data_IF_627487404763
#
_entry.id   IF_627487404763
#
_cell.length_a   1.000
_cell.length_b   1.000
_cell.length_c   1.000
_cell.angle_alpha   90.00
_cell.angle_beta   90.00
_cell.angle_gamma   90.00
#
_symmetry.space_group_name_H-M   'P 1'
#
loop_
_entity.id
_entity.type
_entity.pdbx_description
1 polymer ?
#
# COMPACT_ATOMS: atom_id res chain seq x y z
N UNK A 1 -12.36 -23.52 -2.56
CA UNK A 1 -11.50 -21.60 -1.98
C UNK A 1 -12.90 -20.96 -1.86
N UNK A 2 -14.15 -21.15 -1.57
CA UNK A 2 -15.04 -19.81 -0.95
C UNK A 2 -15.06 -19.41 -0.26
N UNK A 3 -14.75 -20.72 1.23
CA UNK A 3 -14.28 -20.61 2.49
C UNK A 3 -13.00 -19.54 2.76
N UNK A 4 -11.91 -19.94 2.07
CA UNK A 4 -10.65 -19.41 2.62
C UNK A 4 -11.06 -17.52 1.81
N UNK A 5 -11.25 -17.60 1.16
CA UNK A 5 -11.87 -15.98 0.49
C UNK A 5 -12.81 -15.27 1.42
N UNK A 6 -13.76 -15.62 2.25
CA UNK A 6 -14.90 -15.29 2.80
C UNK A 6 -13.88 -14.96 3.78
N UNK A 7 -13.31 -15.96 5.05
CA UNK A 7 -12.30 -15.67 5.72
C UNK A 7 -11.57 -15.05 6.49
N UNK A 8 -10.73 -14.66 4.96
CA UNK A 8 -9.99 -13.91 4.64
C UNK A 8 -10.27 -12.44 4.84
N UNK A 9 -11.85 -12.25 3.99
CA UNK A 9 -12.42 -10.82 3.49
C UNK A 9 -12.81 -10.76 5.38
N UNK A 10 -13.48 -11.61 6.32
CA UNK A 10 -13.73 -11.11 7.74
C UNK A 10 -12.60 -10.54 8.50
N UNK A 11 -11.31 -11.84 8.23
CA UNK A 11 -10.12 -11.35 9.20
C UNK A 11 -9.67 -10.40 8.46
N UNK A 12 -9.54 -9.54 7.63
CA UNK A 12 -9.25 -7.99 6.91
C UNK A 12 -9.57 -7.23 7.31
N UNK A 13 -11.27 -7.34 7.34
CA UNK A 13 -12.01 -6.45 7.98
C UNK A 13 -12.21 -5.99 9.75
N UNK A 14 -11.70 -7.27 10.29
CA UNK A 14 -11.21 -7.20 12.00
C UNK A 14 -9.99 -6.46 11.87
N UNK A 15 -8.81 -6.64 10.88
CA UNK A 15 -7.45 -6.17 10.74
C UNK A 15 -7.57 -4.77 10.81
N UNK A 16 -8.56 -4.27 9.77
CA UNK A 16 -8.47 -2.79 9.62
C UNK A 16 -9.54 -1.95 10.74
N UNK A 17 -10.32 -2.32 11.77
CA UNK A 17 -10.78 -1.77 12.43
C UNK A 17 -9.40 -1.80 13.79
N UNK A 18 -8.70 -3.01 13.70
CA UNK A 18 -7.43 -2.95 14.28
C UNK A 18 -6.26 -1.93 14.04
N UNK A 19 -6.26 -1.98 13.04
CA UNK A 19 -4.92 -1.01 12.52
C UNK A 19 -5.51 0.29 12.81
N UNK A 20 -6.79 0.52 12.89
CA UNK A 20 -7.47 2.09 13.17
C UNK A 20 -6.93 2.88 13.97
N UNK A 21 -6.51 1.96 15.36
CA UNK A 21 -5.99 2.47 17.03
C UNK A 21 -4.58 2.20 16.84
N UNK A 22 -3.37 3.61 16.97
CA UNK A 22 -2.34 3.45 16.54
C UNK A 22 -0.90 3.02 17.36
N UNK A 23 -1.78 2.13 18.82
CA UNK A 23 -1.14 1.85 19.64
C UNK A 23 -0.97 0.21 19.62
N UNK A 24 -2.03 -0.63 18.72
CA UNK A 24 -1.93 -1.50 18.39
C UNK A 24 -1.41 -2.19 16.83
N UNK A 25 -1.16 -0.85 16.11
CA UNK A 25 -0.41 -0.71 14.38
C UNK A 25 1.27 -1.75 15.26
N UNK A 26 1.83 -1.71 16.19
CA UNK A 26 3.43 -2.07 16.56
C UNK A 26 3.48 -3.01 16.55
N UNK A 27 2.19 -3.82 17.27
CA UNK A 27 2.23 -5.26 17.63
C UNK A 27 2.57 -6.27 16.25
N UNK A 28 1.41 -5.95 15.38
CA UNK A 28 1.13 -6.34 14.32
C UNK A 28 2.50 -6.50 13.21
N UNK A 29 3.09 -5.55 13.02
CA UNK A 29 3.77 -5.24 12.23
C UNK A 29 4.96 -6.03 12.32
N UNK A 30 5.68 -6.16 14.07
CA UNK A 30 6.22 -7.30 14.50
C UNK A 30 6.19 -8.51 14.08
N UNK A 31 4.60 -8.70 14.35
CA UNK A 31 4.17 -10.06 14.18
C UNK A 31 4.74 -10.97 12.20
N UNK A 32 4.91 -10.06 11.73
CA UNK A 32 5.45 -10.11 10.09
C UNK A 32 3.75 -10.53 9.61
N UNK A 33 2.76 -9.21 9.84
CA UNK A 33 1.49 -9.16 8.82
C UNK A 33 1.89 -8.65 7.79
N UNK A 34 3.05 -7.41 7.57
CA UNK A 34 3.25 -6.61 6.16
C UNK A 34 3.07 -7.25 4.90
N UNK A 35 4.41 -9.00 5.31
CA UNK A 35 4.75 -9.48 4.15
C UNK A 35 3.67 -10.84 3.78
N UNK A 36 2.57 -10.97 4.70
CA UNK A 36 1.49 -11.73 4.66
C UNK A 36 0.17 -10.85 4.06
N UNK A 37 0.23 -9.86 4.04
CA UNK A 37 -0.56 -8.95 3.17
C UNK A 37 -0.34 -8.64 2.03
N UNK A 38 1.03 -8.07 1.60
CA UNK A 38 1.29 -8.32 0.48
C UNK A 38 1.28 -9.48 -0.37
N UNK A 39 1.25 -10.93 0.53
CA UNK A 39 1.03 -12.28 -0.41
C UNK A 39 -0.58 -12.47 -0.78
N UNK A 40 -1.31 -12.06 0.28
CA UNK A 40 -2.82 -11.75 0.15
C UNK A 40 -3.28 -11.03 -1.10
N UNK A 41 -2.53 -9.73 -0.93
CA UNK A 41 -2.50 -8.43 -1.82
C UNK A 41 -2.34 -9.17 -3.60
N UNK A 42 -1.22 -9.99 -3.87
CA UNK A 42 -0.75 -10.67 -5.29
C UNK A 42 -1.93 -11.51 -5.25
N UNK A 43 -2.31 -12.52 -4.33
CA UNK A 43 -3.26 -13.67 -4.30
C UNK A 43 -4.79 -13.22 -4.76
N UNK A 44 -5.24 -11.74 -4.35
CA UNK A 44 -6.55 -12.03 -3.97
C UNK A 44 -7.15 -10.40 -5.10
N UNK A 45 -6.01 -9.76 -5.03
CA UNK A 45 -6.91 -8.70 -6.03
C UNK A 45 -7.21 -8.99 -7.45
N UNK A 46 -6.08 -9.79 -8.12
CA UNK A 46 -6.54 -10.05 -9.56
C UNK A 46 -7.82 -10.63 -9.65
N UNK A 47 -8.14 -11.34 -8.55
CA UNK A 47 -9.62 -12.45 -8.90
C UNK A 47 -11.05 -11.09 -7.90
N UNK A 48 -10.45 -10.35 -6.62
CA UNK A 48 -11.67 -10.24 -5.66
C UNK A 48 -11.52 -8.10 -5.67
N UNK A 49 -11.34 -7.59 -6.12
CA UNK A 49 -11.52 -5.48 -6.36
C UNK A 49 -11.02 -6.06 -4.91
N UNK A 50 -12.22 -5.86 -4.19
CA UNK A 50 -12.77 -5.56 -2.47
C UNK A 50 -11.71 -5.97 -1.74
N UNK A 51 -11.43 -7.10 -1.65
CA UNK A 51 -10.24 -7.94 -1.12
C UNK A 51 -9.33 -6.87 -1.12
N UNK A 52 -8.66 -6.87 -2.27
CA UNK A 52 -7.36 -5.97 -2.51
C UNK A 52 -7.82 -4.78 -1.90
N UNK A 53 -8.77 -4.19 -2.14
CA UNK A 53 -9.09 -2.53 -1.42
C UNK A 53 -8.78 -2.63 0.09
N UNK A 54 -9.87 -3.86 0.79
CA UNK A 54 -9.25 -3.50 2.25
C UNK A 54 -8.15 -3.56 2.66
N UNK A 55 -7.09 -5.06 2.11
CA UNK A 55 -5.74 -4.77 2.34
C UNK A 55 -4.83 -3.83 1.82
N UNK A 56 -5.02 -2.78 0.38
CA UNK A 56 -4.35 -2.01 0.70
C UNK A 56 -4.74 -0.41 1.74
N UNK A 57 -5.92 -0.62 1.95
CA UNK A 57 -6.23 0.11 3.32
C UNK A 57 -5.73 -0.24 4.79
N UNK A 58 -5.43 -1.80 4.85
CA UNK A 58 -5.00 -2.19 6.03
C UNK A 58 -3.71 -1.69 6.01
N UNK A 59 -2.72 -2.12 4.81
CA UNK A 59 -1.20 -1.43 4.64
C UNK A 59 -0.86 -0.24 4.46
N UNK A 60 -1.92 0.61 4.11
CA UNK A 60 -1.73 2.13 4.48
C UNK A 60 -2.12 2.51 5.98
N UNK A 61 -2.52 2.00 6.84
CA UNK A 61 -2.85 2.38 8.29
C UNK A 61 -1.49 1.74 8.82
N UNK A 62 -1.24 0.69 8.39
CA UNK A 62 0.23 0.04 8.92
C UNK A 62 1.44 1.00 8.74
N UNK A 63 1.57 1.77 7.65
CA UNK A 63 2.72 2.32 7.39
C UNK A 63 2.81 3.75 7.90
N UNK A 64 1.32 4.13 7.93
CA UNK A 64 1.01 5.46 8.99
C UNK A 64 1.30 5.83 9.72
N UNK A 65 1.58 4.69 10.56
CA UNK A 65 2.37 4.91 12.14
C UNK A 65 4.01 4.93 12.02
N UNK A 66 4.74 5.12 10.89
CA UNK A 66 6.06 5.43 11.03
C UNK A 66 7.02 4.98 10.80
N UNK A 67 6.94 3.24 10.83
CA UNK A 67 8.00 2.24 10.25
C UNK A 67 8.09 2.30 9.15
N UNK A 68 9.50 2.50 9.14
CA UNK A 68 10.18 2.37 7.81
C UNK A 68 10.34 0.93 7.55
N UNK A 69 9.61 0.35 6.30
CA UNK A 69 9.75 -1.03 6.04
C UNK A 69 10.36 -1.19 4.47
N UNK A 70 11.52 -0.25 4.03
CA UNK A 70 11.81 0.14 2.84
C UNK A 70 11.64 -0.63 1.27
N UNK A 71 11.83 -2.24 1.51
CA UNK A 71 11.92 -3.37 0.77
C UNK A 71 10.65 -3.81 0.20
N UNK A 72 10.00 -3.51 1.39
CA UNK A 72 8.65 -4.37 1.46
C UNK A 72 7.71 -3.21 0.33
N UNK A 73 7.49 -2.00 0.83
CA UNK A 73 7.70 -0.66 0.19
C UNK A 73 7.68 -0.92 -1.36
N UNK A 74 8.76 -1.32 -1.82
CA UNK A 74 9.28 -1.43 -3.25
C UNK A 74 8.03 -2.41 -4.01
N UNK A 75 8.12 -3.55 -2.96
CA UNK A 75 7.40 -4.63 -3.90
C UNK A 75 5.64 -4.18 -3.68
N UNK A 76 5.45 -3.51 -2.51
CA UNK A 76 4.14 -3.26 -2.22
C UNK A 76 3.76 -1.97 -3.97
N UNK A 77 4.79 -1.06 -4.28
CA UNK A 77 4.32 -0.13 -5.43
C UNK A 77 4.51 -0.58 -6.32
N UNK A 78 5.01 -1.96 -6.90
CA UNK A 78 4.71 -2.18 -8.26
C UNK A 78 3.72 -3.33 -8.80
N UNK A 79 3.18 -3.75 -7.65
CA UNK A 79 2.00 -4.77 -7.30
C UNK A 79 1.03 -2.88 -7.56
N UNK A 80 1.03 -2.74 -7.30
CA UNK A 80 0.22 -0.78 -7.18
C UNK A 80 -0.31 -0.87 -8.15
N UNK A 81 1.22 -0.58 -8.75
CA UNK A 81 1.15 0.12 -10.37
C UNK A 81 0.27 -0.81 -11.46
N UNK A 82 0.84 -1.95 -11.40
CA UNK A 82 0.18 -3.03 -12.13
C UNK A 82 -1.54 -3.23 -12.08
N UNK A 83 -1.79 -3.09 -10.53
CA UNK A 83 -3.46 -3.37 -10.67
C UNK A 83 -4.18 -1.62 -10.79
N UNK A 84 -3.41 -0.84 -10.60
CA UNK A 84 -3.92 0.43 -11.17
C UNK A 84 -3.86 0.79 -12.48
N UNK A 85 -2.85 0.10 -13.19
CA UNK A 85 -3.03 0.59 -15.10
C UNK A 85 -4.45 -0.10 -15.76
N UNK A 86 -5.28 1.07 -15.55
CA UNK A 86 -6.56 1.19 -16.34
C UNK A 86 -6.95 -0.08 -17.64
N UNK A 87 -5.73 0.23 -18.23
CA UNK A 87 -5.17 -0.93 -19.47
C UNK A 87 -4.85 -2.67 -19.15
N UNK A 88 -4.39 -2.69 -18.35
CA UNK A 88 -3.78 -4.10 -17.41
C UNK A 88 -5.82 -4.51 -16.88
N UNK A 89 -5.69 -3.61 -16.21
CA UNK A 89 -7.43 -3.79 -15.50
C UNK A 89 -8.53 -4.72 -16.12
N UNK A 90 -8.68 -3.15 -17.30
CA UNK A 90 -9.74 -3.53 -18.54
C UNK A 90 -9.46 -4.77 -19.29
N UNK A 91 -7.85 -5.01 -19.55
CA UNK A 91 -7.27 -6.60 -20.47
C UNK A 91 -8.54 -7.43 -19.56
N UNK A 92 -8.07 -7.59 -17.93
CA UNK A 92 -8.73 -8.82 -17.13
C UNK A 92 -10.08 -8.59 -17.16
N UNK A 93 -10.77 -7.88 -17.09
CA UNK A 93 -12.19 -7.26 -16.63
C UNK A 93 -12.68 -8.16 -17.92
N UNK A 94 -12.07 -7.74 -19.21
CA UNK A 94 -12.25 -8.94 -20.58
C UNK A 94 -12.06 -10.25 -20.51
N UNK A 95 -10.94 -10.58 -19.99
CA UNK A 95 -11.16 -12.24 -19.90
C UNK A 95 -12.07 -12.79 -18.41
N UNK A 96 -11.89 -12.19 -17.35
CA UNK A 96 -12.73 -12.83 -16.46
C UNK A 96 -14.59 -12.93 -16.68
N UNK A 97 -15.37 -11.56 -17.24
CA UNK A 97 -16.35 -11.32 -17.78
C UNK A 97 -17.09 -12.45 -18.43
N UNK A 98 -18.37 -12.41 -18.09
CA UNK A 98 -19.46 -13.48 -19.22
C UNK A 98 -19.64 -12.96 -20.25
N UNK A 99 -20.32 -11.28 -20.01
CA UNK A 99 -20.89 -10.41 -20.31
C UNK A 99 -20.38 -9.05 -20.01
N UNK A 100 -21.16 -7.93 -20.59
CA UNK A 100 -20.83 -6.49 -20.40
C UNK A 100 -21.38 -5.88 -18.85
N UNK A 101 -22.14 -6.51 -18.75
CA UNK A 101 -22.78 -6.30 -17.10
C UNK A 101 -22.08 -7.10 -16.31
N UNK A 102 -21.66 -8.14 -16.36
CA UNK A 102 -20.58 -8.52 -15.34
C UNK A 102 -19.42 -7.67 -15.25
N UNK A 103 -18.69 -7.26 -16.56
CA UNK A 103 -17.69 -6.47 -17.13
C UNK A 103 -17.84 -5.13 -16.37
N UNK A 104 -18.75 -4.57 -16.68
CA UNK A 104 -18.96 -3.19 -15.78
C UNK A 104 -19.52 -3.23 -14.31
N UNK A 105 -19.72 -4.39 -13.47
CA UNK A 105 -19.58 -4.62 -12.20
C UNK A 105 -18.07 -4.61 -11.51
N UNK A 106 -17.40 -5.50 -12.44
CA UNK A 106 -15.90 -5.78 -12.11
C UNK A 106 -15.05 -4.31 -11.89
N UNK A 107 -15.45 -3.65 -12.85
CA UNK A 107 -14.50 -2.57 -13.24
C UNK A 107 -15.23 -1.46 -12.42
N UNK A 108 -16.79 -1.06 -11.96
CA UNK A 108 -17.37 -0.49 -10.57
C UNK A 108 -16.12 -1.17 -9.05
N UNK A 109 -16.63 -2.39 -9.13
CA UNK A 109 -15.75 -2.83 -8.15
C UNK A 109 -14.08 -2.39 -8.05
N UNK A 110 -13.66 -2.78 -9.26
CA UNK A 110 -11.89 -1.94 -9.10
C UNK A 110 -11.85 -0.46 -8.64
N UNK A 111 -12.85 0.55 -9.84
CA UNK A 111 -12.98 1.75 -9.29
C UNK A 111 -13.28 2.08 -7.72
N UNK A 112 -14.54 1.55 -6.86
CA UNK A 112 -14.85 1.82 -5.54
C UNK A 112 -14.03 1.34 -4.81
N UNK A 113 -14.25 0.29 -4.90
CA UNK A 113 -13.37 -0.50 -3.96
C UNK A 113 -11.71 -0.54 -3.15
N UNK A 114 -11.19 -0.64 -4.87
CA UNK A 114 -9.86 -1.05 -4.74
C UNK A 114 -9.16 0.04 -4.79
N UNK A 115 -9.19 1.12 -6.03
CA UNK A 115 -9.01 2.34 -6.27
C UNK A 115 -9.04 3.36 -5.58
N UNK A 116 -10.03 3.81 -4.55
CA UNK A 116 -10.15 4.20 -3.79
C UNK A 116 -9.03 4.50 -2.88
N UNK A 117 -8.57 3.07 -2.51
CA UNK A 117 -7.38 2.95 -1.29
C UNK A 117 -6.40 2.84 -1.83
N UNK A 118 -5.91 2.17 -3.03
CA UNK A 118 -4.82 1.69 -3.94
C UNK A 118 -3.87 3.26 -3.82
N UNK A 119 -4.64 4.06 -4.68
CA UNK A 119 -4.39 5.39 -5.33
C UNK A 119 -3.63 6.01 -3.97
N UNK A 120 -4.27 6.36 -2.94
CA UNK A 120 -3.47 7.21 -1.97
C UNK A 120 -2.32 6.22 -1.14
N UNK A 121 -2.38 5.33 -0.90
CA UNK A 121 -1.21 4.28 -0.56
C UNK A 121 -0.17 4.13 -1.50
N UNK A 122 0.16 4.01 -2.80
CA UNK A 122 0.68 4.13 -3.75
C UNK A 122 1.65 5.64 -3.77
N UNK A 123 0.46 6.85 -3.34
CA UNK A 123 1.07 8.30 -3.27
C UNK A 123 1.70 7.86 -1.89
N UNK A 124 1.51 7.64 -1.20
CA UNK A 124 2.05 7.41 0.07
C UNK A 124 3.18 7.03 -0.07
N UNK A 125 3.65 6.05 -0.27
CA UNK A 125 5.08 4.92 -0.46
C UNK A 125 5.87 5.96 -1.10
N UNK A 126 5.55 6.53 -2.58
CA UNK A 126 5.91 7.40 -3.37
C UNK A 126 6.58 8.60 -2.88
N UNK A 127 6.06 9.55 -2.05
CA UNK A 127 6.56 10.64 -1.83
C UNK A 127 7.42 10.37 -0.38
N UNK A 128 7.37 9.32 0.25
CA UNK A 128 8.32 8.75 1.46
C UNK A 128 9.74 8.46 0.95
N UNK A 129 9.67 7.68 -0.61
CA UNK A 129 10.85 7.85 -1.20
C UNK A 129 11.56 8.53 -1.32
N UNK A 130 10.65 9.73 -1.22
CA UNK A 130 11.86 11.12 -2.48
C UNK A 130 12.01 12.15 -1.07
N UNK A 131 11.45 11.79 -0.18
CA UNK A 131 11.56 12.52 1.54
C UNK A 131 12.99 12.01 1.96
N UNK A 132 13.34 10.52 1.96
CA UNK A 132 14.77 9.94 2.10
C UNK A 132 15.36 10.24 1.23
N UNK A 133 15.26 10.82 0.10
CA UNK A 133 16.50 11.30 -0.78
C UNK A 133 17.04 13.12 -0.64
N UNK A 134 16.51 13.90 0.79
CA UNK A 134 17.26 14.62 0.78
C UNK A 134 19.03 14.89 1.11
N UNK A 135 19.74 14.99 0.23
CA UNK A 135 21.37 15.26 0.41
C UNK A 135 21.64 16.16 2.00
N UNK A 136 22.29 15.16 3.06
CA UNK A 136 22.68 16.16 3.74
C UNK A 136 23.93 16.96 3.43
N UNK A 137 23.80 18.14 2.42
CA UNK A 137 25.17 19.02 2.25
C UNK A 137 24.91 20.18 3.86
N UNK A 138 25.00 20.17 4.97
CA UNK A 138 25.31 21.26 5.45
C UNK A 138 27.34 21.24 6.01
N UNK A 139 27.79 22.25 5.06
CA UNK A 139 29.25 22.41 5.61
C UNK A 139 29.06 22.68 7.61
N UNK A 140 29.47 21.90 7.75
CA UNK A 140 30.13 22.41 9.54
C UNK A 140 31.13 23.16 9.45
N UNK A 141 31.17 24.52 9.24
CA UNK A 141 32.66 25.42 9.55
C UNK A 141 32.17 25.70 11.17
N UNK A 142 32.83 24.97 11.48
CA UNK A 142 33.23 25.46 13.49
C UNK A 142 34.98 26.14 13.21
N UNK A 143 34.81 27.45 13.68
CA UNK A 143 36.00 28.22 14.22
C UNK A 143 37.41 27.72 13.68
N UNK A 144 37.90 28.66 13.83
CA UNK A 144 38.39 29.57 14.23
C UNK A 144 39.65 30.67 13.65
N UNK A 145 39.53 31.94 14.41
CA UNK A 145 40.27 32.83 15.13
C UNK A 145 41.29 33.51 13.78
N UNK A 146 40.76 34.48 13.89
CA UNK A 146 42.55 35.36 13.46
C UNK A 146 42.07 36.85 13.57
N UNK A 147 42.46 37.43 14.66
CA UNK A 147 42.66 38.93 15.37
C UNK A 147 43.89 39.19 14.70
N UNK A 148 44.02 40.40 13.68
CA UNK A 148 45.07 41.51 13.65
C UNK A 148 44.27 42.60 12.54
N UNK A 149 44.38 43.71 13.04
CA UNK A 149 45.03 44.62 13.62
C UNK A 149 45.96 45.76 12.16
N UNK A 150 44.95 46.85 12.20
CA UNK A 150 45.80 47.81 11.97
C UNK A 150 44.38 49.09 11.82
#
# INVERSE_FOLDING_TARGET
DSSDRQVAYYACGILVNVSTDVDKRNPVVQEGALLKLIDVLKDFAPTEWRIGGVVCQLIWNLISGGRQLVDECHAVVEILKEFLDYDSVCARCDVTSRDQDSRDYLLASWSEDFAEFAKPLLATMTSRKESNLVPLDRPIDSDHSSVEGT
#
